data_IF_711468640247
#
_entry.id   IF_711468640247
#
_cell.length_a   1.000
_cell.length_b   1.000
_cell.length_c   1.000
_cell.angle_alpha   90.00
_cell.angle_beta   90.00
_cell.angle_gamma   90.00
#
_symmetry.space_group_name_H-M   'P 1'
#
loop_
_entity.id
_entity.type
_entity.pdbx_description
1 polymer ?
#
# COMPACT_ATOMS: atom_id res chain seq x y z
N UNK A 1 36.79 -32.09 17.60
CA UNK A 1 36.12 -32.91 18.15
C UNK A 1 34.78 -34.03 17.26
N UNK A 2 35.59 -35.24 16.39
CA UNK A 2 35.09 -36.10 16.74
C UNK A 2 33.78 -36.18 15.84
N UNK A 3 33.29 -37.74 15.05
CA UNK A 3 33.79 -38.63 15.20
C UNK A 3 32.79 -39.68 13.73
N UNK A 4 33.22 -40.05 12.93
CA UNK A 4 33.94 -41.72 12.54
C UNK A 4 32.68 -42.64 12.74
N UNK A 5 32.03 -43.08 11.89
CA UNK A 5 31.76 -44.85 11.73
C UNK A 5 30.98 -45.12 12.50
N UNK A 6 30.41 -45.85 12.28
CA UNK A 6 30.36 -47.32 11.31
C UNK A 6 29.19 -48.34 11.34
N UNK A 7 29.11 -49.03 9.99
CA UNK A 7 28.59 -50.51 10.34
C UNK A 7 26.86 -50.75 10.44
N UNK A 8 26.29 -52.03 9.59
CA UNK A 8 26.82 -52.84 8.78
C UNK A 8 26.35 -53.29 7.97
N UNK A 9 26.04 -53.96 7.16
CA UNK A 9 26.66 -55.41 6.71
C UNK A 9 25.70 -56.69 6.52
N UNK A 10 24.83 -57.24 5.49
CA UNK A 10 24.89 -58.17 4.62
C UNK A 10 24.10 -59.62 6.00
N UNK A 11 23.19 -60.57 5.17
CA UNK A 11 23.62 -61.35 4.14
C UNK A 11 21.86 -62.10 4.05
N UNK A 12 21.57 -62.76 3.46
CA UNK A 12 21.36 -64.24 2.64
C UNK A 12 20.54 -64.84 2.93
N UNK A 13 19.76 -65.57 1.71
CA UNK A 13 18.75 -66.53 1.72
C UNK A 13 18.57 -67.39 2.65
N UNK A 14 17.48 -67.72 3.00
CA UNK A 14 17.11 -69.62 2.66
C UNK A 14 15.93 -69.63 2.44
N UNK A 15 15.02 -70.71 1.45
CA UNK A 15 13.78 -70.90 1.28
C UNK A 15 13.68 -71.83 2.25
N UNK A 16 12.34 -71.98 2.75
CA UNK A 16 12.01 -73.43 2.93
C UNK A 16 10.48 -73.34 2.50
N UNK A 17 10.20 -74.06 1.63
CA UNK A 17 8.91 -74.39 1.20
C UNK A 17 8.58 -75.98 2.16
N UNK A 18 7.17 -75.40 2.79
CA UNK A 18 6.41 -76.48 3.20
C UNK A 18 5.24 -76.24 2.61
N UNK A 19 4.54 -76.97 1.46
CA UNK A 19 3.52 -77.25 0.61
C UNK A 19 2.16 -78.09 1.36
N UNK A 20 1.27 -77.79 1.57
CA UNK A 20 0.21 -78.52 1.64
C UNK A 20 -0.99 -77.56 2.02
N UNK A 21 -2.16 -77.25 1.13
CA UNK A 21 -3.47 -77.15 1.06
C UNK A 21 -4.60 -77.54 2.35
N UNK A 22 -5.52 -76.48 1.92
CA UNK A 22 -6.53 -76.20 1.52
C UNK A 22 -6.68 -74.87 1.70
N UNK A 23 -7.75 -74.12 1.00
CA UNK A 23 -8.78 -72.73 1.47
C UNK A 23 -9.06 -71.90 0.83
N UNK A 24 -9.49 -72.45 -0.52
CA UNK A 24 -9.88 -70.89 -1.44
C UNK A 24 -10.50 -69.98 -0.30
N UNK A 25 -10.45 -69.16 -0.06
CA UNK A 25 -10.85 -67.70 0.18
C UNK A 25 -10.96 -66.60 -0.29
N UNK A 26 -11.77 -66.36 -1.39
CA UNK A 26 -12.05 -64.85 -2.00
C UNK A 26 -11.26 -63.66 -1.45
N UNK A 27 -9.97 -63.96 -2.04
CA UNK A 27 -9.50 -61.89 -2.05
C UNK A 27 -10.30 -61.68 -3.34
N UNK A 28 -11.60 -60.99 -2.82
CA UNK A 28 -12.17 -59.95 -3.61
C UNK A 28 -10.60 -59.01 -4.36
N UNK A 29 -10.10 -58.84 -5.34
CA UNK A 29 -9.18 -58.09 -6.13
C UNK A 29 -9.92 -56.94 -5.40
N UNK A 30 -9.28 -56.00 -5.05
CA UNK A 30 -9.49 -54.93 -4.51
C UNK A 30 -8.75 -53.89 -5.50
N UNK A 31 -9.55 -53.70 -6.91
CA UNK A 31 -9.32 -53.32 -7.82
C UNK A 31 -9.16 -51.99 -7.05
N UNK A 32 -7.72 -51.03 -6.56
CA UNK A 32 -7.83 -49.60 -5.85
C UNK A 32 -7.84 -49.08 -7.45
N UNK A 33 -9.18 -48.53 -8.10
CA UNK A 33 -9.06 -47.64 -8.79
C UNK A 33 -7.91 -46.20 -8.61
N UNK A 34 -7.58 -46.48 -8.91
CA UNK A 34 -6.92 -44.72 -8.74
C UNK A 34 -7.78 -44.14 -10.02
N UNK A 35 -9.15 -44.02 -9.48
CA UNK A 35 -9.47 -42.53 -9.97
C UNK A 35 -8.80 -41.58 -10.11
N UNK A 36 -8.38 -40.23 -11.20
CA UNK A 36 -7.91 -39.34 -11.45
C UNK A 36 -8.38 -38.57 -10.00
N UNK A 37 -7.56 -38.12 -9.08
CA UNK A 37 -7.26 -37.06 -8.40
C UNK A 37 -7.84 -36.04 -9.54
N UNK A 38 -8.68 -35.64 -9.56
CA UNK A 38 -9.58 -34.35 -9.68
C UNK A 38 -8.45 -33.78 -8.44
N UNK A 39 -7.36 -32.65 -8.49
CA UNK A 39 -7.28 -32.02 -8.39
C UNK A 39 -8.45 -31.01 -8.80
N UNK A 40 -9.03 -30.25 -7.66
CA UNK A 40 -9.89 -29.75 -8.32
C UNK A 40 -9.48 -28.29 -9.20
N UNK A 41 -9.85 -28.45 -10.56
CA UNK A 41 -9.70 -27.15 -11.21
C UNK A 41 -11.07 -26.60 -11.19
N UNK A 42 -10.33 -25.29 -11.29
CA UNK A 42 -11.93 -24.18 -11.40
C UNK A 42 -11.86 -23.58 -9.88
N UNK A 43 -10.67 -23.06 -9.78
CA UNK A 43 -10.65 -21.21 -8.96
C UNK A 43 -9.22 -21.39 -9.01
N UNK A 44 -8.65 -21.60 -9.69
CA UNK A 44 -7.23 -21.21 -10.74
C UNK A 44 -6.65 -19.49 -10.45
N UNK A 45 -6.36 -19.40 -9.29
CA UNK A 45 -5.75 -18.08 -9.00
C UNK A 45 -4.45 -17.82 -9.89
N UNK A 46 -3.96 -16.52 -9.68
CA UNK A 46 -2.59 -15.99 -10.50
C UNK A 46 -1.36 -16.51 -9.19
N UNK A 47 -0.74 -16.95 -9.29
CA UNK A 47 0.92 -17.19 -8.82
C UNK A 47 1.33 -16.21 -8.80
N UNK A 48 1.68 -15.07 -8.50
CA UNK A 48 2.90 -14.17 -8.52
C UNK A 48 4.05 -14.57 -7.18
N UNK A 49 5.27 -14.92 -7.48
CA UNK A 49 6.30 -15.66 -6.64
C UNK A 49 5.67 -15.95 -5.88
N UNK A 50 6.21 -16.26 -4.14
CA UNK A 50 5.26 -16.66 -3.69
C UNK A 50 3.99 -16.51 -2.86
N UNK A 51 3.09 -15.29 -3.67
CA UNK A 51 2.01 -14.95 -3.24
C UNK A 51 0.76 -15.46 -4.61
N UNK A 52 -0.62 -16.21 -4.31
CA UNK A 52 -1.89 -16.29 -4.82
C UNK A 52 -2.98 -15.34 -4.71
N UNK A 53 -3.21 -14.63 -5.49
CA UNK A 53 -4.14 -14.11 -5.93
C UNK A 53 -5.49 -14.41 -6.49
N UNK A 54 -6.93 -14.48 -5.72
CA UNK A 54 -7.49 -14.98 -6.58
C UNK A 54 -8.17 -14.18 -7.51
N UNK A 55 -8.90 -15.07 -9.04
CA UNK A 55 -9.25 -14.34 -9.99
C UNK A 55 -10.35 -12.87 -9.79
N UNK A 56 -9.43 -11.95 -10.71
CA UNK A 56 -10.32 -10.58 -10.08
C UNK A 56 -9.47 -9.61 -9.01
N UNK A 57 -8.78 -10.37 -8.47
CA UNK A 57 -8.07 -9.78 -7.35
C UNK A 57 -7.20 -8.90 -8.06
N UNK A 58 -6.54 -7.24 -7.47
CA UNK A 58 -5.76 -6.49 -8.01
C UNK A 58 -4.75 -5.87 -6.94
N UNK A 59 -3.40 -6.38 -7.67
CA UNK A 59 -2.51 -6.26 -6.31
C UNK A 59 -1.56 -4.88 -6.74
N UNK A 60 -0.46 -4.31 -6.62
CA UNK A 60 0.41 -3.30 -6.64
C UNK A 60 1.76 -4.75 -7.39
N UNK A 61 2.50 -3.81 -8.56
CA UNK A 61 3.29 -4.58 -9.27
C UNK A 61 4.52 -4.59 -8.22
N UNK A 62 5.60 -5.22 -8.39
CA UNK A 62 7.15 -4.93 -7.88
C UNK A 62 7.57 -3.29 -8.01
N UNK A 63 7.01 -2.70 -9.40
CA UNK A 63 7.95 -1.49 -9.95
C UNK A 63 7.31 -0.50 -8.58
N UNK A 64 6.01 -1.05 -8.21
CA UNK A 64 5.46 0.14 -7.25
C UNK A 64 4.60 1.47 -7.80
N UNK A 65 4.56 1.13 -8.97
CA UNK A 65 3.76 2.26 -9.75
C UNK A 65 2.37 1.29 -10.74
N UNK A 66 2.61 0.34 -10.92
CA UNK A 66 1.75 -0.31 -11.99
C UNK A 66 0.59 -1.05 -10.85
N UNK A 67 -0.45 -1.34 -11.06
CA UNK A 67 -1.38 -1.85 -10.82
C UNK A 67 -1.70 -3.46 -11.68
N UNK A 68 -1.70 -4.62 -11.14
CA UNK A 68 -1.88 -5.59 -11.69
C UNK A 68 -3.40 -6.27 -11.28
N UNK A 69 -4.05 -7.18 -12.36
CA UNK A 69 -5.12 -7.56 -11.71
C UNK A 69 -5.07 -9.28 -12.37
N UNK A 70 -5.36 -10.13 -11.87
CA UNK A 70 -5.83 -11.76 -12.25
C UNK A 70 -6.54 -11.71 -12.80
N UNK A 71 -6.59 -12.28 -13.88
CA UNK A 71 -7.48 -13.06 -15.12
C UNK A 71 -8.10 -14.28 -14.94
N UNK A 72 -9.03 -14.84 -15.64
CA UNK A 72 -9.65 -16.30 -15.79
C UNK A 72 -8.22 -16.93 -16.40
N UNK A 73 -8.38 -17.85 -16.34
CA UNK A 73 -6.69 -18.75 -16.93
C UNK A 73 -5.50 -18.11 -15.75
N UNK A 74 -5.47 -17.89 -14.57
CA UNK A 74 -3.98 -18.07 -14.14
C UNK A 74 -3.11 -17.14 -14.38
N UNK A 75 -4.04 -16.01 -15.86
CA UNK A 75 -2.64 -14.78 -16.57
C UNK A 75 -3.13 -13.32 -15.54
N UNK A 76 -1.72 -12.79 -15.54
CA UNK A 76 -1.62 -11.55 -14.93
C UNK A 76 -1.63 -10.24 -15.77
N UNK A 77 -2.52 -9.17 -15.96
CA UNK A 77 -2.61 -8.66 -16.60
C UNK A 77 -2.11 -7.26 -15.55
N UNK A 78 -1.20 -6.00 -16.29
CA UNK A 78 -0.49 -5.06 -15.18
C UNK A 78 -1.00 -3.42 -16.32
N UNK A 79 -0.92 -2.74 -15.51
CA UNK A 79 -1.12 -1.12 -15.95
C UNK A 79 0.43 -1.34 -16.78
N UNK A 80 0.81 -0.56 -17.49
CA UNK A 80 2.33 -0.09 -18.22
C UNK A 80 2.16 1.28 -18.13
N UNK A 81 2.34 2.25 -17.00
CA UNK A 81 2.58 3.53 -16.65
C UNK A 81 4.19 3.42 -16.36
N UNK A 82 5.19 4.66 -16.70
CA UNK A 82 6.20 4.63 -16.78
C UNK A 82 6.18 4.54 -15.27
N UNK A 83 6.96 4.62 -14.46
CA UNK A 83 7.61 4.64 -13.22
C UNK A 83 8.20 5.66 -12.98
N UNK A 84 8.22 6.74 -12.31
CA UNK A 84 9.56 8.13 -12.57
C UNK A 84 10.10 7.89 -11.24
N UNK A 85 11.25 8.33 -10.91
CA UNK A 85 11.75 8.23 -9.12
C UNK A 85 11.31 9.41 -8.90
N UNK A 86 10.55 10.51 -9.03
CA UNK A 86 9.85 11.61 -8.36
C UNK A 86 9.46 12.55 -9.22
N UNK A 87 9.28 14.02 -8.35
CA UNK A 87 8.81 15.01 -9.01
C UNK A 87 9.05 15.77 -8.74
N UNK A 88 9.22 17.21 -9.65
CA UNK A 88 9.51 18.84 -9.32
C UNK A 88 8.03 19.65 -9.11
N UNK A 89 7.95 20.11 -7.53
CA UNK A 89 7.47 21.11 -7.37
C UNK A 89 7.51 22.32 -6.82
N UNK A 90 7.51 23.54 -7.28
CA UNK A 90 8.15 24.99 -6.46
C UNK A 90 9.64 24.72 -7.25
N UNK A 91 10.11 24.22 -7.94
CA UNK A 91 11.52 24.18 -8.18
C UNK A 91 12.52 23.05 -7.31
N UNK A 92 11.49 22.51 -6.71
CA UNK A 92 12.50 21.27 -5.76
C UNK A 92 12.01 19.82 -5.89
N UNK A 93 12.75 19.42 -5.91
CA UNK A 93 12.63 17.77 -6.58
C UNK A 93 11.97 16.73 -5.15
N UNK A 94 11.59 16.16 -5.00
CA UNK A 94 10.63 14.97 -4.21
C UNK A 94 10.78 13.60 -5.06
N UNK A 95 11.31 12.24 -4.06
CA UNK A 95 11.12 11.40 -4.36
C UNK A 95 9.82 10.91 -4.79
N UNK A 96 9.59 9.82 -5.25
CA UNK A 96 8.14 8.99 -5.89
C UNK A 96 7.32 8.18 -4.35
N UNK A 97 6.35 8.99 -4.02
CA UNK A 97 5.88 8.34 -3.13
C UNK A 97 6.13 10.21 -1.71
N UNK A 98 6.60 10.69 -1.50
CA UNK A 98 7.07 11.67 -0.65
C UNK A 98 5.77 12.81 -0.81
N UNK A 99 5.17 12.95 0.25
CA UNK A 99 4.56 13.86 0.72
C UNK A 99 4.74 15.11 1.44
N UNK A 100 4.50 16.08 1.17
CA UNK A 100 5.22 17.92 1.33
C UNK A 100 4.09 18.86 1.28
N UNK A 101 4.60 20.08 2.04
CA UNK A 101 3.29 21.23 2.52
C UNK A 101 3.23 22.15 0.79
N UNK A 102 2.19 22.42 0.29
CA UNK A 102 2.17 23.30 -0.74
C UNK A 102 2.48 24.51 -0.58
N UNK A 103 3.05 25.48 -1.36
CA UNK A 103 3.79 26.66 -1.44
C UNK A 103 2.50 27.54 -0.55
N UNK A 104 0.87 27.18 -1.33
CA UNK A 104 -0.07 28.02 -0.83
C UNK A 104 -0.13 27.84 1.23
N UNK A 105 0.94 27.30 1.32
CA UNK A 105 0.99 27.19 3.31
C UNK A 105 -0.07 26.58 3.90
N UNK A 106 -1.37 26.05 3.09
CA UNK A 106 -2.45 25.21 4.11
C UNK A 106 -2.93 23.88 3.68
N UNK A 107 -2.54 23.92 1.82
CA UNK A 107 -1.95 22.04 1.31
C UNK A 107 -1.52 21.69 1.54
N UNK A 108 -1.55 20.58 1.12
CA UNK A 108 -0.26 19.03 1.32
C UNK A 108 -0.21 18.46 0.05
N UNK A 109 1.02 17.84 -0.67
CA UNK A 109 0.65 17.37 -1.95
C UNK A 109 1.79 16.06 -1.38
N UNK A 110 1.42 15.29 -2.78
CA UNK A 110 2.30 14.02 -3.16
C UNK A 110 2.96 13.68 -4.30
N UNK A 111 3.81 13.00 -4.04
CA UNK A 111 4.60 12.76 -5.35
C UNK A 111 3.67 11.96 -5.69
N UNK A 112 3.49 11.64 -6.82
CA UNK A 112 3.17 10.28 -7.59
C UNK A 112 4.14 9.00 -8.40
N UNK A 113 3.96 8.08 -8.00
CA UNK A 113 4.98 7.31 -8.67
C UNK A 113 5.12 7.93 -10.40
N UNK A 114 4.15 8.17 -10.89
CA UNK A 114 4.45 8.51 -12.31
C UNK A 114 4.59 9.62 -12.50
N UNK A 115 5.36 10.08 -11.19
CA UNK A 115 5.77 12.02 -11.58
C UNK A 115 5.26 12.86 -11.54
N UNK A 116 3.95 12.83 -11.57
CA UNK A 116 3.14 13.88 -11.20
C UNK A 116 2.56 14.34 -9.46
N UNK A 117 2.47 15.39 -9.29
CA UNK A 117 2.05 15.96 -7.98
C UNK A 117 0.68 16.44 -8.05
N UNK A 118 0.09 15.51 -7.00
CA UNK A 118 -1.23 15.67 -6.32
C UNK A 118 -1.31 16.43 -4.84
N UNK A 119 -1.99 17.63 -5.48
CA UNK A 119 -2.19 18.26 -4.04
C UNK A 119 -3.73 18.28 -2.87
N UNK A 120 -4.08 18.71 -2.17
CA UNK A 120 -5.22 18.74 -1.83
C UNK A 120 -5.54 20.09 -2.17
N UNK A 121 -6.82 20.54 -2.16
CA UNK A 121 -7.60 21.63 -3.08
C UNK A 121 -8.20 22.29 -1.72
N UNK A 122 -7.74 22.41 -0.57
CA UNK A 122 -8.57 23.64 0.84
C UNK A 122 -8.54 24.80 0.32
N UNK A 123 -9.54 25.70 0.67
CA UNK A 123 -9.67 26.94 0.47
C UNK A 123 -9.04 27.18 1.76
N UNK A 124 -7.70 28.14 1.50
CA UNK A 124 -6.97 28.81 2.81
C UNK A 124 -7.63 29.53 3.11
N UNK A 125 -7.55 29.92 4.64
CA UNK A 125 -8.64 30.56 5.27
C UNK A 125 -7.34 32.04 5.01
N UNK A 126 -7.70 33.21 4.26
CA UNK A 126 -6.83 34.42 4.39
C UNK A 126 -6.56 35.32 5.90
N UNK A 127 -5.33 34.72 6.43
CA UNK A 127 -5.09 35.34 7.43
C UNK A 127 -4.65 36.28 7.67
N UNK A 128 -4.74 37.38 8.77
CA UNK A 128 -4.69 38.47 8.92
C UNK A 128 -3.41 38.36 9.39
N UNK A 129 -2.00 39.50 9.23
CA UNK A 129 -0.57 39.72 9.89
C UNK A 129 -1.11 40.83 10.50
N UNK A 130 -0.93 41.47 11.78
CA UNK A 130 -0.95 42.63 12.35
C UNK A 130 0.56 42.25 13.74
N UNK A 131 0.85 43.73 13.35
CA UNK A 131 2.65 43.93 14.10
C UNK A 131 2.92 42.37 14.47
N UNK A 132 3.46 41.44 13.77
CA UNK A 132 3.81 40.50 13.55
C UNK A 132 3.00 39.25 14.26
N UNK A 133 1.91 39.62 14.55
CA UNK A 133 0.87 38.46 15.57
C UNK A 133 0.07 37.89 14.05
N UNK A 134 -0.50 36.38 14.05
CA UNK A 134 -1.87 36.13 12.89
C UNK A 134 -2.46 36.06 13.84
N UNK A 135 -3.86 36.52 12.84
CA UNK A 135 -4.94 36.24 12.83
C UNK A 135 -6.22 35.70 12.52
N UNK A 136 -7.24 34.82 12.50
CA UNK A 136 -8.01 34.16 11.75
C UNK A 136 -8.96 35.04 11.31
N UNK A 137 -9.97 34.76 10.15
CA UNK A 137 -10.48 35.66 9.70
C UNK A 137 -11.91 35.90 10.81
N UNK A 138 -12.59 37.15 11.33
CA UNK A 138 -13.27 37.55 12.21
C UNK A 138 -13.29 37.47 13.77
N UNK A 139 -11.29 37.35 14.24
CA UNK A 139 -11.10 37.52 14.91
C UNK A 139 -10.70 39.10 15.52
N UNK A 140 -11.16 39.61 16.44
CA UNK A 140 -11.41 41.30 17.12
C UNK A 140 -10.19 40.91 17.83
N UNK A 141 -9.40 42.33 17.94
CA UNK A 141 -8.52 42.79 18.82
C UNK A 141 -7.97 44.02 19.06
N UNK A 142 -7.94 44.36 20.30
CA UNK A 142 -6.77 45.65 20.18
C UNK A 142 -5.50 45.70 19.76
N UNK A 143 -5.33 46.74 18.85
CA UNK A 143 -4.29 46.99 18.51
C UNK A 143 -2.88 47.57 19.61
N UNK A 144 -1.49 47.23 19.52
CA UNK A 144 -0.68 47.62 20.20
C UNK A 144 -0.11 49.23 20.08
N UNK A 145 -0.40 49.12 21.39
CA UNK A 145 -0.04 50.80 21.80
C UNK A 145 -1.80 51.94 21.32
N UNK A 146 -2.73 51.00 21.35
CA UNK A 146 -4.17 52.01 21.34
C UNK A 146 -4.06 53.10 22.38
N UNK A 147 -4.75 53.65 22.19
CA UNK A 147 -5.53 55.20 22.70
C UNK A 147 -6.89 54.93 23.21
N UNK A 148 -7.32 55.89 24.43
CA UNK A 148 -8.21 55.81 25.39
C UNK A 148 -9.84 55.66 24.49
N UNK A 149 -9.53 55.55 22.71
CA UNK A 149 -10.94 55.45 21.99
C UNK A 149 -10.79 54.55 20.76
N UNK A 150 -12.04 54.07 20.37
CA UNK A 150 -11.94 53.74 18.90
C UNK A 150 -11.47 52.43 18.55
N UNK A 151 -10.03 52.01 19.38
CA UNK A 151 -8.98 51.07 18.62
C UNK A 151 -9.26 49.41 19.05
N UNK A 152 -10.04 49.11 18.35
CA UNK A 152 -10.67 47.84 18.02
C UNK A 152 -9.97 47.68 16.47
N UNK A 153 -9.38 46.37 16.01
CA UNK A 153 -9.21 46.12 15.10
C UNK A 153 -9.82 44.20 14.71
N UNK A 154 -10.48 44.25 13.21
CA UNK A 154 -11.07 43.27 12.97
C UNK A 154 -10.20 42.36 11.59
N UNK A 155 -10.04 40.99 11.79
CA UNK A 155 -9.43 40.05 10.43
C UNK A 155 -10.63 39.90 9.76
N UNK A 156 -10.60 40.67 8.55
CA UNK A 156 -11.55 40.44 7.32
C UNK A 156 -11.30 38.96 7.25
N UNK A 157 -12.24 38.53 6.06
CA UNK A 157 -12.29 37.60 5.42
C UNK A 157 -11.42 37.52 4.13
N UNK A 158 -10.91 38.78 3.78
CA UNK A 158 -9.98 38.90 2.61
C UNK A 158 -8.68 39.02 3.24
N UNK A 159 -8.66 38.67 4.57
CA UNK A 159 -7.18 38.65 4.58
C UNK A 159 -6.41 40.65 5.44
N UNK A 160 -7.32 41.44 4.92
CA UNK A 160 -7.01 42.77 5.37
C UNK A 160 -7.44 42.66 7.03
N UNK A 161 -6.73 44.10 7.97
CA UNK A 161 -6.99 44.09 8.89
C UNK A 161 -7.51 45.49 9.25
N UNK A 162 -9.23 45.51 9.63
CA UNK A 162 -9.67 46.83 9.57
C UNK A 162 -9.28 47.39 10.88
N UNK A 163 -9.44 48.67 11.04
CA UNK A 163 -9.28 49.20 12.66
C UNK A 163 -10.01 50.47 12.24
N UNK A 164 -10.72 50.26 13.43
CA UNK A 164 -11.42 51.55 13.73
C UNK A 164 -11.01 52.83 14.32
N UNK A 165 -10.59 53.91 14.24
CA UNK A 165 -9.65 54.89 14.62
C UNK A 165 -11.28 55.81 15.36
N UNK A 166 -10.05 56.67 16.09
CA UNK A 166 -11.24 58.32 16.19
C UNK A 166 -11.64 59.01 15.42
N UNK A 167 -12.49 59.10 14.64
CA UNK A 167 -12.56 60.34 14.44
C UNK A 167 -12.49 61.47 14.83
N UNK A 168 -11.38 62.71 14.43
CA UNK A 168 -11.03 63.65 15.16
C UNK A 168 -11.90 64.95 14.91
#
# INVERSE_FOLDING_TARGET
>A
MSDSFQHGTTIGSTLRRNLLWVGVTLTAAFLVACGPSVSDEDEDGCQVGDQTYAVGESFQDADGCNTCTCQDGGAVACTEMACLDGCTYDGQNYDAGDSFPASDGCNSCSCESDGSVACTTMACANTCTYDGQVYNPGDEFEPIGGSTCGDMCSCLEDGTVDCEYCAS
#
